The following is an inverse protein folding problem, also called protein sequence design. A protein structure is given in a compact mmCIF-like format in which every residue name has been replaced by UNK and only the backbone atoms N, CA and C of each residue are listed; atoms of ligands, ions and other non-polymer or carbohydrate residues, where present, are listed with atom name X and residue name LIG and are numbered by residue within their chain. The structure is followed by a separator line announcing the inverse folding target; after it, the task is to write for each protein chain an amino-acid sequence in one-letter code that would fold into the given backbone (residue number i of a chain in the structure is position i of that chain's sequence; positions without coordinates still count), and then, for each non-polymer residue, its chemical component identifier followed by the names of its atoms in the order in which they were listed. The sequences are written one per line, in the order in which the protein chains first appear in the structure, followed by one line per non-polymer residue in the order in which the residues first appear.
data_IF_586490406317
#
_entry.id   IF_586490406317
#
_cell.length_a   1.000
_cell.length_b   1.000
_cell.length_c   1.000
_cell.angle_alpha   90.00
_cell.angle_beta   90.00
_cell.angle_gamma   90.00
#
_symmetry.space_group_name_H-M   'P 1'
#
loop_
_entity.id
_entity.type
_entity.pdbx_description
1 polymer ?
#
# COMPACT_ATOMS: atom_id res chain seq x y z
N UNK A 1 33.75 -25.89 -7.28
CA UNK A 1 32.64 -26.69 -6.54
C UNK A 1 32.38 -25.59 -5.32
N UNK A 2 31.15 -25.06 -5.01
CA UNK A 2 30.75 -24.28 -4.12
C UNK A 2 30.67 -25.11 -2.63
N UNK A 3 31.52 -25.07 -1.55
CA UNK A 3 31.24 -25.94 -0.44
C UNK A 3 30.31 -25.25 0.26
N UNK A 4 28.62 -26.24 0.28
CA UNK A 4 27.83 -25.82 0.81
C UNK A 4 28.24 -26.14 2.52
N UNK A 5 28.55 -24.96 3.66
CA UNK A 5 28.84 -25.23 4.57
C UNK A 5 27.65 -24.99 5.26
N UNK A 6 27.10 -25.37 5.82
CA UNK A 6 25.86 -25.24 6.43
C UNK A 6 26.06 -24.56 7.40
N UNK A 7 26.17 -23.22 7.56
CA UNK A 7 25.87 -22.17 8.69
C UNK A 7 24.68 -21.61 8.49
N UNK A 8 23.50 -21.69 9.55
CA UNK A 8 22.44 -21.31 9.56
C UNK A 8 22.32 -19.76 9.33
N UNK A 9 23.00 -19.01 9.42
CA UNK A 9 23.17 -17.76 8.78
C UNK A 9 23.28 -17.69 7.14
N UNK A 10 22.62 -17.20 6.80
CA UNK A 10 22.48 -17.00 5.08
C UNK A 10 21.72 -15.49 4.82
N UNK A 11 22.95 -14.96 3.71
CA UNK A 11 22.56 -13.59 3.40
C UNK A 11 21.19 -13.31 2.58
N UNK A 12 20.93 -11.50 2.40
CA UNK A 12 19.53 -11.79 1.73
C UNK A 12 19.93 -12.15 0.03
N UNK A 13 21.49 -12.01 -0.05
CA UNK A 13 22.26 -12.22 -1.70
C UNK A 13 22.09 -13.37 -1.75
N UNK A 14 22.55 -14.21 -0.67
CA UNK A 14 22.48 -16.00 -1.09
C UNK A 14 20.96 -16.24 -0.85
N UNK A 15 20.16 -16.12 -0.29
CA UNK A 15 18.76 -16.14 -0.68
C UNK A 15 17.80 -15.71 -1.96
N UNK A 16 18.30 -14.81 -2.75
CA UNK A 16 17.56 -14.00 -3.91
C UNK A 16 18.44 -15.13 -5.38
N UNK A 17 19.54 -15.42 -4.83
CA UNK A 17 20.67 -16.44 -5.79
C UNK A 17 19.43 -17.69 -5.93
N UNK A 18 19.41 -18.48 -4.78
CA UNK A 18 18.53 -19.57 -4.36
C UNK A 18 17.01 -19.11 -4.78
N UNK A 19 16.44 -18.11 -4.75
CA UNK A 19 14.72 -17.95 -5.45
C UNK A 19 14.89 -17.88 -6.78
N UNK A 20 16.20 -17.38 -7.28
CA UNK A 20 16.09 -16.80 -9.04
C UNK A 20 16.85 -18.27 -9.45
N UNK A 21 17.20 -19.48 -8.65
CA UNK A 21 17.29 -21.08 -9.31
C UNK A 21 16.30 -21.69 -9.65
N UNK A 22 15.49 -21.34 -9.09
CA UNK A 22 13.94 -21.43 -9.03
C UNK A 22 13.44 -21.25 -10.18
N UNK A 23 13.39 -22.23 -10.97
CA UNK A 23 12.57 -21.67 -12.60
C UNK A 23 11.40 -21.69 -12.67
N UNK A 24 10.91 -21.12 -11.51
CA UNK A 24 9.45 -20.94 -11.68
C UNK A 24 8.64 -19.91 -12.75
N UNK A 25 8.06 -21.01 -13.46
CA UNK A 25 7.69 -19.98 -14.98
C UNK A 25 6.08 -19.80 -14.11
N UNK A 26 5.90 -18.23 -14.04
CA UNK A 26 4.82 -17.66 -13.79
C UNK A 26 4.09 -16.66 -15.00
N UNK A 27 2.64 -16.96 -15.05
CA UNK A 27 2.23 -15.41 -16.32
C UNK A 27 2.14 -14.48 -14.94
N UNK A 28 2.96 -13.94 -15.61
CA UNK A 28 3.03 -11.99 -14.86
C UNK A 28 2.81 -11.20 -15.88
N UNK A 29 2.34 -9.69 -15.66
CA UNK A 29 1.81 -8.82 -15.99
C UNK A 29 1.58 -7.51 -15.16
N UNK A 30 1.86 -6.61 -15.99
CA UNK A 30 1.66 -5.32 -15.49
C UNK A 30 0.28 -4.66 -15.29
N UNK A 31 -0.26 -4.22 -14.20
CA UNK A 31 -2.04 -3.98 -13.81
C UNK A 31 -1.68 -2.65 -14.67
N UNK A 32 -2.87 -2.22 -15.74
CA UNK A 32 -3.02 -1.01 -16.25
C UNK A 32 -4.20 -0.37 -15.36
N UNK A 33 -3.59 1.03 -15.60
CA UNK A 33 -4.41 2.18 -14.47
C UNK A 33 -4.74 3.11 -15.70
N UNK A 34 -5.93 3.75 -15.04
CA UNK A 34 -6.53 4.91 -15.89
C UNK A 34 -6.48 5.66 -14.48
N UNK A 35 -5.94 6.63 -14.58
CA UNK A 35 -5.55 8.07 -13.33
C UNK A 35 -6.65 9.24 -14.06
N UNK A 36 -6.75 9.97 -13.23
CA UNK A 36 -7.14 11.15 -13.75
C UNK A 36 -6.37 12.17 -14.00
N UNK A 37 -5.85 12.25 -13.71
CA UNK A 37 -4.09 13.49 -13.60
C UNK A 37 -3.15 12.85 -14.58
N UNK A 38 -2.93 13.74 -15.75
CA UNK A 38 -2.14 12.99 -16.56
C UNK A 38 -0.67 13.05 -16.00
N UNK A 39 0.24 11.91 -16.58
CA UNK A 39 1.52 11.69 -15.76
C UNK A 39 2.03 11.24 -14.65
N UNK A 40 0.96 10.94 -14.23
CA UNK A 40 1.09 9.85 -12.91
C UNK A 40 1.63 8.67 -12.88
N UNK A 41 2.40 8.23 -11.78
CA UNK A 41 2.77 6.96 -11.96
C UNK A 41 1.65 6.09 -10.59
N UNK A 42 0.83 5.05 -10.81
CA UNK A 42 0.49 4.03 -9.88
C UNK A 42 1.49 3.01 -9.32
N UNK A 43 1.82 3.16 -8.00
CA UNK A 43 2.43 2.46 -7.67
C UNK A 43 1.99 1.76 -5.84
N UNK A 44 3.02 0.69 -5.37
CA UNK A 44 2.48 0.05 -4.23
C UNK A 44 1.49 0.32 -3.51
N UNK A 45 0.50 -0.73 -4.18
CA UNK A 45 -0.91 -0.42 -3.91
C UNK A 45 -1.20 -1.39 -3.21
N UNK A 46 -2.67 -1.30 -2.56
CA UNK A 46 -3.27 -2.69 -2.09
C UNK A 46 -3.62 -3.88 -2.73
N UNK A 47 -3.90 -5.27 -1.80
CA UNK A 47 -4.64 -6.10 -2.27
C UNK A 47 -5.87 -5.72 -3.29
N UNK A 48 -6.38 -6.45 -4.21
CA UNK A 48 -7.64 -6.28 -4.02
C UNK A 48 -8.94 -6.37 -3.45
N UNK A 49 -9.65 -5.71 -2.83
CA UNK A 49 -10.51 -5.67 -1.72
C UNK A 49 -12.00 -5.54 -2.36
N UNK A 50 -12.82 -5.99 -1.90
CA UNK A 50 -14.16 -5.85 -1.87
C UNK A 50 -14.64 -4.65 -0.93
N UNK A 51 -15.74 -3.39 -1.40
CA UNK A 51 -16.27 -2.81 -0.51
C UNK A 51 -17.54 -2.45 -1.40
N UNK A 52 -17.94 -1.31 -0.60
CA UNK A 52 -19.37 -0.92 -1.47
C UNK A 52 -20.03 -1.88 -2.68
N UNK A 53 -20.02 -3.05 -2.41
CA UNK A 53 -20.61 -3.69 -3.75
C UNK A 53 -19.56 -4.28 -4.97
N UNK A 54 -18.68 -3.55 -4.93
CA UNK A 54 -17.49 -3.28 -5.47
C UNK A 54 -16.14 -4.38 -5.50
N UNK A 55 -15.25 -4.31 -6.32
CA UNK A 55 -13.96 -4.85 -5.98
C UNK A 55 -13.07 -3.16 -6.25
N UNK A 56 -12.22 -3.30 -5.59
CA UNK A 56 -11.15 -1.79 -5.02
C UNK A 56 -9.65 -2.63 -5.26
N UNK A 57 -9.23 -1.40 -5.79
CA UNK A 57 -7.51 -1.38 -5.29
C UNK A 57 -7.50 0.08 -4.75
N UNK A 58 -6.43 0.28 -4.08
CA UNK A 58 -6.10 1.45 -3.43
C UNK A 58 -4.67 1.64 -3.93
N UNK A 59 -4.29 2.60 -4.64
CA UNK A 59 -2.80 3.11 -4.79
C UNK A 59 -2.10 4.49 -4.29
N UNK A 60 -1.02 4.38 -4.79
CA UNK A 60 -0.21 5.40 -4.05
C UNK A 60 0.28 6.36 -5.91
N UNK A 61 -0.71 6.97 -5.84
CA UNK A 61 -0.59 8.15 -6.88
C UNK A 61 0.14 9.34 -7.06
N UNK A 62 1.36 9.34 -7.61
CA UNK A 62 2.46 10.09 -7.35
C UNK A 62 2.94 10.80 -8.94
N UNK A 63 4.07 11.95 -9.18
CA UNK A 63 4.77 12.41 -9.91
C UNK A 63 5.55 11.70 -9.75
N UNK A 64 6.53 11.20 -11.05
CA UNK A 64 7.90 10.59 -10.74
C UNK A 64 9.17 11.52 -10.07
N UNK A 65 8.58 12.79 -9.90
CA UNK A 65 9.86 13.79 -9.59
C UNK A 65 9.61 14.60 -8.01
N UNK A 66 8.42 13.77 -7.43
CA UNK A 66 7.49 14.39 -5.99
C UNK A 66 7.45 13.19 -4.86
N UNK A 67 7.96 13.73 -3.69
CA UNK A 67 7.38 12.55 -2.15
C UNK A 67 6.27 13.11 -1.88
N UNK A 68 5.12 14.36 -2.37
CA UNK A 68 3.49 14.25 -2.68
C UNK A 68 2.97 13.58 -3.45
N UNK A 69 2.31 12.36 -2.95
CA UNK A 69 1.54 11.88 -3.05
C UNK A 69 0.21 11.71 -2.48
N UNK A 70 -0.76 10.64 -3.13
CA UNK A 70 -2.16 10.69 -2.44
C UNK A 70 -2.44 9.26 -2.95
N UNK A 71 -3.43 8.41 -2.34
CA UNK A 71 -4.06 7.51 -2.65
C UNK A 71 -5.67 7.31 -3.50
N UNK A 72 -5.18 6.82 -4.97
CA UNK A 72 -6.30 6.76 -5.40
C UNK A 72 -7.01 5.64 -5.26
N UNK A 73 -8.30 5.62 -5.78
CA UNK A 73 -9.12 4.60 -5.45
C UNK A 73 -9.49 3.75 -6.94
N UNK A 74 -9.21 2.83 -7.51
CA UNK A 74 -10.06 2.18 -8.34
C UNK A 74 -10.84 0.82 -9.05
N UNK A 75 -11.68 1.18 -9.40
CA UNK A 75 -12.17 -0.11 -9.69
C UNK A 75 -12.14 -0.47 -11.28
N UNK A 76 -12.42 -2.03 -10.62
CA UNK A 76 -11.83 -2.70 -12.35
C UNK A 76 -12.92 -2.57 -13.32
N UNK A 77 -12.50 -2.14 -14.75
CA UNK A 77 -13.50 -2.13 -15.71
C UNK A 77 -12.72 -2.93 -17.41
N UNK A 78 -13.47 -3.36 -17.69
CA UNK A 78 -13.09 -4.38 -19.28
C UNK A 78 -11.00 -4.61 -19.05
N UNK A 79 -10.84 -5.12 -17.60
CA UNK A 79 -9.25 -5.08 -17.55
C UNK A 79 -8.22 -4.09 -17.17
N UNK A 80 -8.78 -2.93 -17.23
CA UNK A 80 -8.58 -1.89 -16.54
C UNK A 80 -8.52 -1.32 -15.55
N UNK A 81 -8.18 -0.79 -14.40
CA UNK A 81 -8.47 -0.60 -13.30
C UNK A 81 -8.68 0.94 -12.93
N UNK A 82 -9.64 1.85 -13.39
CA UNK A 82 -10.23 3.18 -13.41
C UNK A 82 -10.16 3.57 -12.25
N UNK A 83 -9.94 4.93 -12.24
CA UNK A 83 -9.71 5.79 -10.69
C UNK A 83 -11.09 6.58 -10.58
N UNK A 84 -11.73 6.26 -9.41
CA UNK A 84 -12.91 6.60 -8.89
C UNK A 84 -13.06 7.97 -8.59
N UNK A 85 -14.49 8.88 -8.55
CA UNK A 85 -14.57 9.90 -8.31
C UNK A 85 -15.07 9.96 -6.81
N UNK A 86 -13.70 10.19 -5.95
CA UNK A 86 -13.98 10.11 -4.44
C UNK A 86 -12.65 11.20 -4.05
N UNK A 87 -13.10 12.16 -2.50
CA UNK A 87 -12.08 12.56 -1.59
C UNK A 87 -10.95 11.68 -1.92
N UNK A 88 -9.81 12.66 -2.36
CA UNK A 88 -8.50 11.76 -2.22
C UNK A 88 -8.00 12.10 -0.82
N UNK A 89 -6.98 11.10 -0.16
CA UNK A 89 -5.97 11.23 1.08
C UNK A 89 -4.86 11.34 0.87
N UNK A 90 -4.34 12.66 1.37
CA UNK A 90 -2.66 12.92 0.78
C UNK A 90 -1.85 12.06 1.71
N UNK A 91 -1.75 10.76 1.93
CA UNK A 91 -1.03 9.30 2.21
C UNK A 91 -0.45 8.62 0.90
N UNK A 92 0.90 8.07 1.71
CA UNK A 92 1.29 7.15 0.74
C UNK A 92 1.14 5.75 1.42
N UNK A 93 1.74 4.73 -0.04
CA UNK A 93 1.48 3.12 0.59
C UNK A 93 0.58 2.49 1.25
N UNK A 94 -1.01 2.56 0.34
CA UNK A 94 -2.33 2.33 0.95
C UNK A 94 -1.85 0.72 1.62
N UNK A 95 -2.94 0.40 2.47
CA UNK A 95 -3.21 -1.10 2.96
C UNK A 95 -4.39 -1.16 3.58
N UNK A 96 -5.53 -2.41 3.83
CA UNK A 96 -6.60 -2.20 3.95
C UNK A 96 -6.56 -3.85 4.42
N UNK A 97 -7.53 -3.46 5.36
CA UNK A 97 -7.90 -4.88 6.29
C UNK A 97 -9.35 -4.49 6.57
N UNK A 98 -10.17 -6.09 7.53
CA UNK A 98 -11.24 -5.98 8.27
C UNK A 98 -11.03 -6.18 9.61
N UNK A 99 -11.86 -5.60 10.23
CA UNK A 99 -11.96 -5.48 11.63
C UNK A 99 -13.56 -5.03 12.21
N UNK A 100 -13.67 -6.43 12.87
CA UNK A 100 -15.17 -6.59 13.20
C UNK A 100 -16.21 -6.07 12.14
N UNK A 101 -16.10 -6.59 11.11
CA UNK A 101 -16.90 -6.34 10.06
C UNK A 101 -16.68 -5.11 9.17
N UNK A 102 -15.92 -4.31 9.85
CA UNK A 102 -15.69 -2.51 9.33
C UNK A 102 -14.13 -2.72 8.09
N UNK A 103 -14.36 -2.04 7.39
CA UNK A 103 -12.63 -1.77 6.28
C UNK A 103 -12.30 -0.51 6.97
N UNK A 104 -10.60 -1.21 7.29
CA UNK A 104 -9.93 -0.06 7.58
C UNK A 104 -8.59 -0.15 6.64
N UNK A 105 -8.90 1.51 6.44
CA UNK A 105 -7.91 1.55 5.57
C UNK A 105 -6.69 2.27 6.35
N UNK A 106 -5.46 1.92 5.89
CA UNK A 106 -4.26 2.55 6.65
C UNK A 106 -3.04 3.34 5.48
N UNK A 107 -2.97 4.03 5.62
CA UNK A 107 -1.28 4.58 4.82
C UNK A 107 -0.11 5.59 5.80
N UNK A 108 0.77 6.07 4.97
CA UNK A 108 1.82 7.08 5.58
C UNK A 108 1.36 8.39 5.53
N UNK A 109 1.57 9.19 6.49
CA UNK A 109 0.69 10.80 6.33
C UNK A 109 2.37 11.18 6.37
N UNK A 110 2.40 12.26 5.50
CA UNK A 110 4.26 13.05 5.65
C UNK A 110 3.78 14.73 5.69
N UNK A 111 4.74 14.89 6.73
CA UNK A 111 4.03 16.20 7.30
C UNK A 111 5.64 17.10 7.81
N UNK A 112 5.47 18.56 8.13
CA UNK A 112 6.80 18.91 7.98
C UNK A 112 6.54 18.72 9.58
N UNK A 113 8.46 18.32 9.79
CA UNK A 113 8.89 18.08 10.96
C UNK A 113 9.05 19.37 11.98
N UNK A 114 8.24 19.39 12.89
CA UNK A 114 8.02 20.81 13.63
C UNK A 114 9.51 20.61 14.82
N UNK A 115 10.14 19.43 14.94
CA UNK A 115 11.45 19.52 15.79
C UNK A 115 12.78 19.87 14.76
N UNK A 116 12.41 19.52 13.94
CA UNK A 116 13.31 19.91 12.71
C UNK A 116 12.87 20.96 11.66
N UNK A 117 12.96 22.10 11.65
CA UNK A 117 12.52 22.98 10.24
C UNK A 117 13.01 22.60 9.24
N UNK A 118 12.39 21.90 8.46
CA UNK A 118 12.71 21.76 6.69
C UNK A 118 13.33 20.43 6.04
N UNK A 119 12.85 20.04 7.53
CA UNK A 119 12.33 18.30 6.51
C UNK A 119 11.32 18.02 6.74
N UNK A 120 10.74 16.62 6.42
CA UNK A 120 9.69 15.90 6.62
C UNK A 120 9.58 15.16 7.74
N UNK A 121 8.66 14.45 8.13
CA UNK A 121 8.11 13.75 9.18
C UNK A 121 7.24 12.88 8.76
N UNK A 122 6.93 11.63 8.89
CA UNK A 122 6.05 10.68 8.65
C UNK A 122 5.62 9.54 9.96
N UNK A 123 4.37 9.65 9.57
CA UNK A 123 3.24 8.47 10.49
C UNK A 123 2.38 7.45 9.68
N UNK A 124 2.37 6.32 10.39
CA UNK A 124 0.92 5.62 9.82
C UNK A 124 -0.16 6.31 10.43
N UNK A 125 -1.14 6.16 9.79
CA UNK A 125 -2.80 7.00 10.51
C UNK A 125 -3.84 5.68 9.55
N UNK A 126 -5.11 5.82 10.38
CA UNK A 126 -5.38 4.89 10.11
C UNK A 126 -7.03 5.21 9.96
N UNK A 127 -7.82 4.72 9.12
CA UNK A 127 -9.33 5.18 8.68
C UNK A 127 -10.27 4.12 8.82
N UNK A 128 -11.66 3.97 9.61
CA UNK A 128 -12.37 3.11 9.75
C UNK A 128 -14.06 3.51 9.13
N UNK A 129 -14.44 2.12 8.41
CA UNK A 129 -16.15 2.37 7.76
C UNK A 129 -16.31 1.32 7.78
N UNK A 130 -17.91 1.38 7.11
CA UNK A 130 -18.09 0.72 6.24
C UNK A 130 -18.05 0.08 4.56
N UNK A 131 -17.02 1.07 4.31
CA UNK A 131 -16.94 1.02 2.77
C UNK A 131 -15.57 2.43 2.52
N UNK A 132 -15.29 2.59 1.31
CA UNK A 132 -14.66 3.02 0.72
C UNK A 132 -14.86 4.69 0.71
N UNK A 133 -16.18 4.46 0.53
CA UNK A 133 -17.07 6.27 0.40
C UNK A 133 -17.58 6.61 2.24
N UNK A 134 -16.82 5.78 3.22
CA UNK A 134 -17.72 6.07 4.39
C UNK A 134 -16.44 5.90 5.51
N UNK A 135 -15.16 6.53 5.08
CA UNK A 135 -13.74 6.33 5.86
C UNK A 135 -13.84 7.24 6.72
N UNK A 136 -13.10 7.41 8.33
CA UNK A 136 -13.49 8.26 8.96
C UNK A 136 -11.60 8.29 9.45
N UNK A 137 -10.81 8.93 10.00
CA UNK A 137 -9.59 8.96 10.77
C UNK A 137 -10.36 8.81 12.14
N UNK A 138 -9.39 7.32 12.72
CA UNK A 138 -9.53 6.98 13.70
C UNK A 138 -8.52 7.16 14.72
N UNK A 139 -7.25 6.67 14.29
CA UNK A 139 -6.19 6.47 14.96
C UNK A 139 -4.74 7.07 14.48
N UNK A 140 -3.87 7.24 15.22
CA UNK A 140 -2.29 7.85 14.47
C UNK A 140 -1.29 7.21 15.15
N UNK A 141 -0.49 6.22 14.60
CA UNK A 141 0.51 5.70 15.22
C UNK A 141 1.56 6.83 15.26
N UNK A 142 3.06 6.34 16.06
CA UNK A 142 4.24 7.09 16.14
C UNK A 142 4.90 7.47 15.33
N UNK A 143 5.28 8.74 15.49
CA UNK A 143 5.96 9.79 14.71
C UNK A 143 7.39 8.72 14.30
N UNK A 144 7.38 9.00 12.50
CA UNK A 144 8.61 8.06 12.00
C UNK A 144 8.37 6.38 12.26
N UNK A 145 7.34 6.34 12.36
CA UNK A 145 6.84 4.51 12.56
C UNK A 145 6.05 4.34 10.84
N UNK A 146 6.64 3.79 9.72
CA UNK A 146 6.00 2.82 8.62
C UNK A 146 5.66 1.76 9.33
N UNK A 147 5.10 0.89 8.36
CA UNK A 147 4.41 -0.78 8.60
C UNK A 147 4.29 -1.28 9.91
N UNK A 148 3.30 -0.62 10.07
CA UNK A 148 2.25 -0.99 11.17
C UNK A 148 0.94 -1.37 10.32
N UNK A 149 0.69 -2.53 10.75
CA UNK A 149 -0.64 -3.38 10.33
C UNK A 149 -1.50 -4.13 11.05
N UNK A 150 -2.47 -4.68 10.86
CA UNK A 150 -3.75 -4.75 11.36
C UNK A 150 -4.41 -6.19 10.85
N UNK A 151 -4.49 -7.03 11.78
CA UNK A 151 -5.53 -8.06 11.67
C UNK A 151 -6.20 -8.64 12.92
N UNK A 152 -7.47 -9.07 12.12
CA UNK A 152 -8.34 -9.50 13.15
C UNK A 152 -8.06 -10.94 13.58
N UNK A 153 -8.11 -11.15 14.79
CA UNK A 153 -7.72 -12.57 15.53
C UNK A 153 -8.77 -13.57 15.28
N UNK A 154 -8.67 -14.61 15.59
CA UNK A 154 -10.36 -15.92 15.95
C UNK A 154 -11.16 -15.09 16.65
N UNK A 155 -10.54 -14.56 18.48
CA UNK A 155 -11.34 -14.53 19.04
C UNK A 155 -12.13 -12.88 19.04
N UNK A 156 -12.00 -12.37 17.75
CA UNK A 156 -12.28 -11.23 18.05
C UNK A 156 -11.06 -10.02 18.13
#
# INVERSE_FOLDING_TARGET
MLQFNRSTVRTCRELLLEFNEDKIQVNSSKLKFSVKQTEKDVYNITAPFAADGKTWIAGRVEDRDSEYSRIGFFEERDGEWVEADREEFCLQDPFVTRIGGKLVLGGVEVFDDRENPGHLNYRTVFYSGNGVLDLSRFAVGPDRMKDIRLCELEDG
#
